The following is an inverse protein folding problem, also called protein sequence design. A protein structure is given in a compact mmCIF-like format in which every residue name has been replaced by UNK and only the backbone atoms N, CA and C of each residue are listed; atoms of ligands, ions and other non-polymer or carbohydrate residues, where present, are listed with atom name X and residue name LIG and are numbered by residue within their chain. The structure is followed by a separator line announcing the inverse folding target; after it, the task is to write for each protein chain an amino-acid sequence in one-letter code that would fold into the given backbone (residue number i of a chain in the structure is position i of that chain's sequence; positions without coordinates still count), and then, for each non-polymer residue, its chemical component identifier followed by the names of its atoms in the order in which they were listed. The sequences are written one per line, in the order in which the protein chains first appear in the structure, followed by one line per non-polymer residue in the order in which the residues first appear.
data_IF_483534030576
#
_entry.id   IF_483534030576
#
_cell.length_a   1.000
_cell.length_b   1.000
_cell.length_c   1.000
_cell.angle_alpha   90.00
_cell.angle_beta   90.00
_cell.angle_gamma   90.00
#
_symmetry.space_group_name_H-M   'P 1'
#
loop_
_entity.id
_entity.type
_entity.pdbx_description
1 polymer ?
#
# COMPACT_ATOMS: atom_id res chain seq x y z
N UNK A 1 17.23 5.57 3.53
CA UNK A 1 16.49 4.53 5.10
C UNK A 1 16.84 3.52 4.42
N UNK A 2 17.54 2.63 5.29
CA UNK A 2 17.72 1.40 4.33
C UNK A 2 16.41 -0.08 5.23
N UNK A 3 15.71 -0.19 5.03
CA UNK A 3 14.26 -1.14 5.46
C UNK A 3 14.84 -2.63 4.87
N UNK A 4 14.78 -3.53 5.72
CA UNK A 4 14.76 -5.20 5.30
C UNK A 4 14.00 -5.94 5.58
N UNK A 5 13.15 -6.64 4.80
CA UNK A 5 11.98 -7.28 4.84
C UNK A 5 12.35 -8.83 4.46
N UNK A 6 11.21 -9.59 4.82
CA UNK A 6 11.43 -11.06 5.01
C UNK A 6 10.62 -11.86 3.82
N UNK A 7 9.49 -11.11 3.35
CA UNK A 7 8.10 -11.43 2.37
C UNK A 7 8.35 -10.07 1.12
N UNK A 8 7.67 -11.13 0.29
CA UNK A 8 7.28 -10.15 -0.85
C UNK A 8 6.15 -9.41 -0.44
N UNK A 9 5.02 -9.48 -0.11
CA UNK A 9 4.22 -8.73 0.23
C UNK A 9 4.66 -7.98 1.65
N UNK A 10 5.31 -8.06 2.56
CA UNK A 10 6.05 -6.87 3.15
C UNK A 10 6.83 -5.97 2.44
N UNK A 11 7.79 -6.29 1.13
CA UNK A 11 8.50 -5.49 0.31
C UNK A 11 7.40 -4.58 -0.43
N UNK A 12 6.32 -5.08 -0.96
CA UNK A 12 5.16 -4.12 -1.45
C UNK A 12 4.28 -3.34 -0.50
N UNK A 13 4.06 -3.47 0.77
CA UNK A 13 3.74 -2.74 1.67
C UNK A 13 4.71 -1.34 1.72
N UNK A 14 6.14 -1.93 2.02
CA UNK A 14 7.33 -0.79 2.22
C UNK A 14 7.15 -0.02 0.91
N UNK A 15 7.05 -0.25 -0.38
CA UNK A 15 7.56 0.30 -1.29
C UNK A 15 5.86 1.46 -1.82
N UNK A 16 5.02 0.69 -1.45
CA UNK A 16 3.66 1.99 -1.46
C UNK A 16 3.46 2.83 -0.66
N UNK A 17 4.10 2.60 0.49
CA UNK A 17 4.33 3.76 1.96
C UNK A 17 5.38 4.75 1.36
N UNK A 18 6.61 3.96 0.57
CA UNK A 18 7.32 5.02 -0.21
C UNK A 18 7.15 6.03 -0.78
N UNK A 19 6.28 5.02 -1.64
CA UNK A 19 5.72 5.92 -3.30
C UNK A 19 4.25 7.06 -2.26
N UNK A 20 3.41 6.73 -1.63
CA UNK A 20 2.58 7.58 -0.73
C UNK A 20 3.36 8.99 -0.07
N UNK A 21 4.66 8.43 0.70
CA UNK A 21 5.30 9.78 0.67
C UNK A 21 6.07 10.56 0.06
N UNK A 22 5.99 10.19 -1.08
CA UNK A 22 6.53 11.08 -2.21
C UNK A 22 7.88 10.77 -2.45
N UNK A 23 8.64 9.71 -2.14
CA UNK A 23 10.00 9.39 -1.48
C UNK A 23 10.70 8.25 -2.70
N UNK A 24 11.49 8.15 -3.30
CA UNK A 24 11.86 7.24 -4.28
C UNK A 24 12.67 5.87 -3.17
N UNK A 25 12.26 5.00 -3.63
CA UNK A 25 12.56 3.74 -3.61
C UNK A 25 13.67 2.96 -4.44
N UNK A 26 14.60 1.97 -4.02
CA UNK A 26 14.87 1.06 -4.75
C UNK A 26 15.15 -0.32 -4.15
N UNK A 27 15.17 -1.42 -5.04
CA UNK A 27 14.88 -2.98 -3.98
C UNK A 27 15.89 -3.85 -4.38
N UNK A 28 16.71 -3.72 -3.57
CA UNK A 28 17.67 -5.23 -3.81
C UNK A 28 17.15 -6.47 -3.51
N UNK A 29 17.47 -7.42 -3.81
CA UNK A 29 17.23 -8.76 -3.35
C UNK A 29 19.01 -9.63 -2.93
N UNK A 30 19.08 -10.22 -1.82
CA UNK A 30 20.39 -11.16 -1.09
C UNK A 30 19.52 -11.59 -0.08
N UNK A 31 20.04 -13.25 -0.42
CA UNK A 31 19.58 -14.23 0.64
C UNK A 31 18.25 -14.27 0.86
N UNK A 32 17.44 -14.48 -0.10
CA UNK A 32 16.14 -14.35 0.49
C UNK A 32 15.16 -13.31 1.63
N UNK A 33 16.28 -12.27 1.07
CA UNK A 33 15.74 -10.73 2.19
C UNK A 33 15.69 -9.50 1.16
N UNK A 34 14.79 -9.02 1.07
CA UNK A 34 14.53 -7.78 0.45
C UNK A 34 15.15 -6.45 1.34
N UNK A 35 15.94 -5.95 0.36
CA UNK A 35 16.82 -4.72 1.24
C UNK A 35 16.35 -3.57 0.33
N UNK A 36 15.73 -2.73 1.02
CA UNK A 36 14.48 -1.38 0.36
C UNK A 36 15.47 -0.11 0.59
N UNK A 37 16.04 0.48 0.18
CA UNK A 37 16.81 2.17 0.12
C UNK A 37 15.60 3.04 -0.13
N UNK A 38 15.46 3.42 0.83
CA UNK A 38 14.18 4.55 0.71
C UNK A 38 14.89 5.82 0.77
N UNK A 39 15.13 6.66 -0.32
CA UNK A 39 15.72 8.19 -0.43
C UNK A 39 14.53 9.23 -0.66
N UNK A 40 14.66 9.56 0.41
CA UNK A 40 13.96 11.23 0.63
C UNK A 40 14.16 11.70 -1.47
N UNK A 41 13.61 12.19 -2.10
CA UNK A 41 13.57 13.06 -2.89
C UNK A 41 12.77 14.56 -2.59
N UNK A 42 13.24 15.69 -2.64
CA UNK A 42 12.84 16.96 -2.07
C UNK A 42 11.59 17.53 -3.36
N UNK A 43 10.56 16.25 -3.96
CA UNK A 43 9.84 16.88 -4.50
C UNK A 43 8.00 16.24 -3.59
N UNK A 44 7.72 17.20 -2.79
CA UNK A 44 6.44 17.62 -2.87
C UNK A 44 6.08 17.55 -3.80
N UNK A 45 5.30 17.01 -4.15
CA UNK A 45 3.83 17.48 -5.56
C UNK A 45 3.15 16.16 -4.86
N UNK A 46 2.01 16.78 -3.88
CA UNK A 46 0.81 16.09 -3.51
C UNK A 46 -0.05 16.67 -4.53
N UNK A 47 0.09 16.20 -5.57
CA UNK A 47 -1.18 16.65 -6.22
C UNK A 47 -2.46 15.83 -6.04
N UNK A 48 -3.36 15.83 -4.39
CA UNK A 48 -4.45 15.32 -4.33
C UNK A 48 -5.04 16.42 -4.35
N UNK A 49 -5.01 16.54 -6.08
CA UNK A 49 -5.81 17.56 -6.58
C UNK A 49 -7.42 16.61 -6.51
N UNK A 50 -8.21 17.04 -5.70
CA UNK A 50 -9.43 15.82 -5.65
C UNK A 50 -10.10 15.66 -7.10
N UNK A 51 -10.02 14.11 -7.23
CA UNK A 51 -10.91 13.35 -8.03
C UNK A 51 -12.10 13.08 -7.07
N UNK A 52 -13.29 13.81 -6.94
CA UNK A 52 -14.16 13.47 -6.97
C UNK A 52 -15.14 12.44 -7.38
N UNK A 53 -14.42 11.24 -7.10
CA UNK A 53 -14.85 10.24 -7.99
C UNK A 53 -15.49 9.43 -7.37
N UNK A 54 -16.99 9.77 -7.66
CA UNK A 54 -17.90 9.50 -7.12
C UNK A 54 -18.23 7.80 -7.79
N UNK A 55 -17.85 6.80 -6.75
CA UNK A 55 -17.71 5.61 -7.32
C UNK A 55 -19.40 5.04 -6.40
N UNK A 56 -20.44 4.58 -7.29
CA UNK A 56 -21.67 3.80 -6.62
C UNK A 56 -21.78 1.96 -6.96
N UNK A 57 -21.60 1.43 -6.19
CA UNK A 57 -21.58 -0.17 -6.27
C UNK A 57 -23.48 -0.08 -5.81
N UNK A 58 -23.97 -0.88 -6.38
CA UNK A 58 -25.08 -1.48 -6.14
C UNK A 58 -24.51 -3.36 -5.73
N UNK A 59 -24.21 -3.26 -4.59
CA UNK A 59 -23.84 -4.76 -4.29
C UNK A 59 -25.46 -5.62 -3.74
N UNK A 60 -25.35 -7.13 -3.43
CA UNK A 60 -26.59 -7.36 -2.12
C UNK A 60 -26.30 -6.55 -0.81
N UNK A 61 -26.93 -7.35 0.27
CA UNK A 61 -26.63 -7.14 1.53
C UNK A 61 -25.51 -7.09 1.76
N UNK A 62 -24.13 -7.76 1.32
CA UNK A 62 -22.84 -8.14 1.15
C UNK A 62 -22.18 -7.70 0.54
N UNK A 63 -20.78 -7.37 0.68
CA UNK A 63 -19.80 -7.02 -0.15
C UNK A 63 -18.60 -8.01 -0.06
N UNK A 64 -18.62 -9.20 -0.85
CA UNK A 64 -17.71 -10.21 -1.28
C UNK A 64 -18.39 -10.90 -0.89
N UNK A 65 -17.79 -12.28 -0.80
CA UNK A 65 -18.06 -13.93 -0.90
C UNK A 65 -17.17 -14.66 0.65
N UNK A 66 -17.29 -13.82 1.44
CA UNK A 66 -16.55 -14.41 2.64
C UNK A 66 -17.61 -15.02 4.00
N UNK A 67 -16.34 -14.94 5.09
CA UNK A 67 -17.74 -15.13 6.58
C UNK A 67 -18.01 -13.97 7.03
N UNK A 68 -19.24 -14.14 7.55
CA UNK A 68 -19.56 -13.24 7.95
C UNK A 68 -19.73 -12.63 9.21
N UNK A 69 -18.60 -12.83 9.81
CA UNK A 69 -18.29 -12.02 11.33
C UNK A 69 -17.22 -11.89 10.89
N UNK A 70 -16.10 -12.29 9.95
CA UNK A 70 -14.91 -11.29 9.58
C UNK A 70 -15.33 -10.05 9.19
N UNK A 71 -16.27 -10.19 7.78
CA UNK A 71 -16.94 -8.98 7.49
C UNK A 71 -17.59 -8.45 8.59
N UNK A 72 -17.91 -8.35 9.61
CA UNK A 72 -18.80 -7.16 10.51
C UNK A 72 -17.54 -6.98 10.89
N UNK A 73 -16.32 -7.96 11.70
CA UNK A 73 -15.46 -7.11 12.11
C UNK A 73 -14.51 -6.19 11.32
N UNK A 74 -14.42 -6.18 9.63
CA UNK A 74 -13.56 -5.54 8.98
C UNK A 74 -14.55 -4.21 8.45
N UNK A 75 -15.40 -4.41 8.61
CA UNK A 75 -16.64 -3.18 8.24
C UNK A 75 -16.73 -2.05 8.70
N UNK A 76 -16.28 -1.89 9.46
CA UNK A 76 -15.90 -0.65 10.17
C UNK A 76 -16.08 0.32 9.68
#
# INVERSE_FOLDING_TARGET
VVTIVDNEVAKENVLKLAQSMGCKSDVGKKDNLFYITITKSQVIKNDAAGENNLVIIVASDKLGTGDDKLGSILMK
#
